data_IF_974461848275
#
_entry.id   IF_974461848275
#
_cell.length_a   1.000
_cell.length_b   1.000
_cell.length_c   1.000
_cell.angle_alpha   90.00
_cell.angle_beta   90.00
_cell.angle_gamma   90.00
#
_symmetry.space_group_name_H-M   'P 1'
#
loop_
_entity.id
_entity.type
_entity.pdbx_description
1 polymer ?
#
# COMPACT_ATOMS: atom_id res chain seq x y z
N UNK A 1 20.67 64.19 10.22
CA UNK A 1 20.68 63.17 8.83
C UNK A 1 20.79 61.73 9.14
N UNK A 2 19.45 61.66 9.17
CA UNK A 2 18.70 60.59 9.54
C UNK A 2 18.90 59.17 8.71
N UNK A 3 19.62 58.25 9.25
CA UNK A 3 19.77 56.71 7.78
C UNK A 3 18.60 55.98 8.36
N UNK A 4 17.99 56.10 6.97
CA UNK A 4 16.91 54.91 6.50
C UNK A 4 17.23 53.83 6.62
N UNK A 5 16.79 52.50 7.78
CA UNK A 5 17.24 51.11 7.41
C UNK A 5 16.00 51.01 6.13
N UNK A 6 16.27 50.03 5.21
CA UNK A 6 15.66 49.65 4.28
C UNK A 6 15.54 47.86 4.66
N UNK A 7 14.42 47.81 5.18
CA UNK A 7 14.14 46.37 6.05
C UNK A 7 13.46 45.32 4.36
N UNK A 8 14.43 44.45 3.98
CA UNK A 8 13.95 43.54 2.83
C UNK A 8 13.28 42.28 3.48
N UNK A 9 11.98 42.49 3.31
CA UNK A 9 10.91 41.53 3.84
C UNK A 9 11.38 40.69 2.69
N UNK A 10 12.22 39.46 3.12
CA UNK A 10 12.15 37.78 2.17
C UNK A 10 10.92 37.43 2.05
N UNK A 11 10.56 37.33 0.81
CA UNK A 11 9.04 36.25 1.11
C UNK A 11 9.91 35.08 1.11
N UNK A 12 9.42 34.31 2.36
CA UNK A 12 9.84 32.65 2.58
C UNK A 12 8.59 32.08 1.68
N UNK A 13 9.44 31.82 0.39
CA UNK A 13 8.52 30.65 -0.61
C UNK A 13 7.92 29.47 0.62
N UNK A 14 6.68 29.91 0.71
CA UNK A 14 6.09 28.55 1.03
C UNK A 14 6.15 28.03 0.17
N UNK A 15 6.55 26.77 -0.21
CA UNK A 15 6.34 25.72 -1.74
C UNK A 15 5.22 25.23 -0.78
N UNK A 16 4.14 26.01 -1.71
CA UNK A 16 2.67 25.03 -1.63
C UNK A 16 3.07 23.72 -2.80
N UNK A 17 3.70 22.42 -2.23
CA UNK A 17 3.09 21.81 -2.56
C UNK A 17 1.75 21.20 -2.78
N UNK A 18 1.73 21.36 -4.11
CA UNK A 18 0.47 20.69 -5.01
C UNK A 18 0.54 19.20 -4.92
N UNK A 19 -0.20 18.96 -3.95
CA UNK A 19 -0.45 17.38 -3.87
C UNK A 19 -1.07 17.02 -4.65
N UNK A 20 -0.33 16.56 -5.57
CA UNK A 20 -1.48 15.91 -6.95
C UNK A 20 -2.59 15.47 -6.62
N UNK A 21 -3.82 15.50 -6.70
CA UNK A 21 -5.32 14.97 -6.28
C UNK A 21 -4.85 13.10 -6.95
N UNK A 22 -4.27 12.68 -6.69
CA UNK A 22 -4.34 11.27 -7.32
C UNK A 22 -5.90 10.35 -6.82
N UNK A 23 -6.67 10.21 -8.31
CA UNK A 23 -7.78 9.71 -8.00
C UNK A 23 -7.54 7.88 -7.51
N UNK A 24 -8.24 7.53 -6.71
CA UNK A 24 -8.29 6.03 -6.04
C UNK A 24 -8.15 5.69 -6.93
N UNK A 25 -7.29 4.55 -6.90
CA UNK A 25 -6.79 3.12 -7.76
C UNK A 25 -7.21 1.74 -7.34
N UNK A 26 -7.36 1.16 -7.97
CA UNK A 26 -7.64 -0.34 -7.57
C UNK A 26 -7.18 -1.35 -8.99
N UNK A 27 -6.52 -1.80 -7.92
CA UNK A 27 -5.32 -3.03 -8.53
C UNK A 27 -6.02 -4.55 -8.35
N UNK A 28 -6.18 -5.97 -9.17
CA UNK A 28 -6.37 -6.68 -9.14
C UNK A 28 -5.06 -7.18 -9.26
N UNK A 29 -5.03 -8.40 -8.13
CA UNK A 29 -3.58 -9.64 -8.82
C UNK A 29 -3.69 -10.71 -9.94
N UNK A 30 -2.89 -10.48 -10.55
CA UNK A 30 -2.67 -10.77 -12.43
C UNK A 30 -1.54 -11.50 -12.37
N UNK A 31 -0.77 -11.60 -11.60
CA UNK A 31 0.55 -12.13 -11.33
C UNK A 31 0.52 -13.20 -10.99
N UNK A 32 2.11 -13.85 -11.76
CA UNK A 32 2.66 -15.30 -11.05
C UNK A 32 3.93 -15.48 -10.67
N UNK A 33 4.72 -16.09 -9.51
CA UNK A 33 5.51 -16.02 -8.80
C UNK A 33 6.44 -16.12 -9.96
N UNK A 34 7.00 -16.78 -10.40
CA UNK A 34 7.32 -16.79 -12.20
C UNK A 34 7.72 -15.19 -12.74
N UNK A 35 6.70 -14.10 -12.89
CA UNK A 35 7.44 -13.07 -13.31
C UNK A 35 7.50 -12.33 -12.68
N UNK A 36 7.60 -12.21 -10.90
CA UNK A 36 8.41 -11.72 -10.07
C UNK A 36 9.91 -11.70 -9.64
N UNK A 37 10.35 -10.75 -9.96
CA UNK A 37 12.12 -10.60 -9.99
C UNK A 37 12.80 -11.40 -8.57
N UNK A 38 13.43 -12.43 -9.25
CA UNK A 38 14.01 -13.32 -8.74
C UNK A 38 14.69 -12.27 -7.21
N UNK A 39 15.64 -11.27 -7.29
CA UNK A 39 16.08 -10.72 -6.38
C UNK A 39 15.17 -10.60 -4.99
N UNK A 40 13.75 -10.55 -5.30
CA UNK A 40 12.67 -10.23 -4.41
C UNK A 40 12.09 -11.15 -4.18
N UNK A 41 11.56 -12.54 -4.73
CA UNK A 41 11.58 -13.76 -4.26
C UNK A 41 12.98 -14.81 -3.11
N UNK A 42 13.79 -14.60 -3.55
CA UNK A 42 14.69 -15.38 -3.22
C UNK A 42 14.87 -14.85 -1.75
N UNK A 43 14.10 -13.75 -1.26
CA UNK A 43 14.10 -13.48 -0.07
C UNK A 43 13.19 -13.05 0.49
N UNK A 44 11.34 -14.48 0.30
CA UNK A 44 10.77 -14.15 0.45
C UNK A 44 10.10 -14.37 1.76
N UNK A 45 11.61 -15.33 2.58
CA UNK A 45 11.53 -15.51 3.91
C UNK A 45 11.73 -14.71 4.60
N UNK A 46 12.11 -13.42 4.52
CA UNK A 46 12.05 -12.00 4.99
C UNK A 46 10.69 -10.99 5.10
N UNK A 47 9.97 -11.51 4.52
CA UNK A 47 8.85 -10.60 4.40
C UNK A 47 7.81 -11.11 5.80
N UNK A 48 6.92 -10.37 5.64
CA UNK A 48 5.79 -10.57 6.68
C UNK A 48 6.27 -11.43 8.30
N UNK A 49 7.41 -10.90 8.92
CA UNK A 49 8.34 -11.21 9.95
C UNK A 49 7.22 -10.62 11.52
N UNK A 50 6.86 -9.59 11.45
CA UNK A 50 6.53 -9.21 11.95
C UNK A 50 4.84 -8.80 11.45
N UNK A 51 3.57 -7.91 12.51
CA UNK A 51 2.63 -7.51 11.99
C UNK A 51 2.47 -6.10 11.86
N UNK A 52 3.52 -5.13 11.64
CA UNK A 52 3.70 -3.64 11.95
C UNK A 52 2.96 -3.84 10.50
N UNK A 53 2.11 -2.06 10.70
CA UNK A 53 1.29 -1.76 9.35
C UNK A 53 2.00 -1.16 8.65
N UNK A 54 3.21 -0.70 8.48
CA UNK A 54 4.36 -0.28 7.48
C UNK A 54 4.87 -1.58 7.25
N UNK A 55 4.60 -1.06 5.57
CA UNK A 55 5.62 -2.58 4.88
C UNK A 55 7.46 -1.83 4.44
N UNK A 56 7.87 -2.87 4.65
CA UNK A 56 9.28 -2.44 4.61
C UNK A 56 9.56 -2.50 3.17
N UNK A 57 10.76 -1.85 2.71
CA UNK A 57 11.12 -1.76 1.40
C UNK A 57 10.89 -3.41 0.44
N UNK A 58 11.08 -4.18 0.76
CA UNK A 58 11.06 -5.33 0.23
C UNK A 58 10.06 -5.64 0.03
N UNK A 59 9.15 -5.61 1.17
CA UNK A 59 7.55 -6.35 1.03
C UNK A 59 6.84 -5.26 -0.15
N UNK A 60 7.39 -3.60 0.32
CA UNK A 60 6.57 -2.89 -0.71
C UNK A 60 6.84 -3.73 -2.57
N UNK A 61 8.34 -3.39 -2.43
CA UNK A 61 8.77 -3.90 -3.83
C UNK A 61 7.84 -5.15 -4.21
N UNK A 62 7.80 -6.41 -3.24
CA UNK A 62 6.98 -7.61 -3.99
C UNK A 62 5.38 -6.91 -4.05
N UNK A 63 4.54 -6.32 -3.28
CA UNK A 63 3.36 -5.95 -3.84
C UNK A 63 3.48 -5.25 -5.16
N UNK A 64 4.47 -4.14 -5.19
CA UNK A 64 4.66 -3.22 -6.64
C UNK A 64 4.62 -4.25 -7.76
N UNK A 65 5.43 -5.46 -7.88
CA UNK A 65 5.23 -6.62 -8.48
C UNK A 65 4.34 -7.21 -8.97
N UNK A 66 4.03 -7.83 -7.83
CA UNK A 66 2.51 -8.63 -7.68
C UNK A 66 1.40 -8.21 -8.19
N UNK A 67 1.53 -6.91 -8.25
CA UNK A 67 0.05 -5.73 -8.75
C UNK A 67 0.37 -5.29 -10.06
N UNK A 68 1.77 -5.35 -10.43
CA UNK A 68 2.14 -4.54 -11.42
C UNK A 68 2.28 -2.99 -11.62
N UNK A 69 2.05 -2.68 -10.43
CA UNK A 69 2.10 -1.01 -10.60
C UNK A 69 3.47 -0.18 -10.69
N UNK A 70 2.99 0.67 -11.50
CA UNK A 70 4.50 1.17 -12.44
C UNK A 70 4.93 2.29 -11.12
N UNK A 71 5.93 2.03 -11.22
CA UNK A 71 7.08 2.62 -10.58
C UNK A 71 7.24 4.28 -10.39
N UNK A 72 6.64 4.08 -11.58
CA UNK A 72 6.72 6.27 -11.75
C UNK A 72 5.39 7.03 -11.40
N UNK A 73 4.85 5.48 -10.84
CA UNK A 73 3.37 6.20 -10.65
C UNK A 73 2.77 6.45 -9.17
N UNK A 74 3.63 4.89 -8.47
CA UNK A 74 3.03 4.85 -6.87
C UNK A 74 4.23 3.98 -6.51
N UNK A 75 4.65 3.95 -5.37
CA UNK A 75 4.99 2.70 -4.15
C UNK A 75 4.73 2.58 -3.16
N UNK A 76 4.29 0.98 -3.05
CA UNK A 76 4.09 0.81 -1.71
C UNK A 76 5.67 0.46 -0.09
N UNK A 77 6.23 1.13 -0.97
CA UNK A 77 7.10 0.77 -0.03
C UNK A 77 7.15 1.84 1.09
N UNK A 78 7.05 1.49 2.57
CA UNK A 78 7.51 2.16 3.59
C UNK A 78 5.55 2.89 3.78
N UNK A 79 4.30 2.27 2.85
CA UNK A 79 3.04 2.52 3.21
C UNK A 79 2.79 1.54 4.49
N UNK A 80 1.30 2.35 4.92
CA UNK A 80 0.55 1.84 5.35
C UNK A 80 -0.63 1.03 5.15
N UNK A 81 -0.14 -0.18 5.30
CA UNK A 81 -1.25 -0.65 4.27
C UNK A 81 -1.98 -1.89 5.43
N UNK A 82 -3.23 -1.91 5.58
CA UNK A 82 -4.24 -2.61 5.88
C UNK A 82 -4.55 -3.97 5.15
N UNK A 83 -4.20 -4.33 5.48
CA UNK A 83 -4.88 -6.73 5.34
C UNK A 83 -6.49 -7.64 5.78
N UNK A 84 -7.11 -7.61 5.16
CA UNK A 84 -8.43 -8.06 5.36
C UNK A 84 -8.67 -9.55 4.20
N UNK A 85 -9.10 -10.64 4.83
CA UNK A 85 -9.35 -11.80 4.39
C UNK A 85 -11.05 -12.30 4.48
N UNK A 86 -10.82 -13.65 3.92
CA UNK A 86 -12.01 -14.69 3.63
C UNK A 86 -13.11 -14.43 2.60
N UNK A 87 -13.97 -15.16 2.29
CA UNK A 87 -15.01 -15.10 1.15
C UNK A 87 -15.46 -13.70 0.97
N UNK A 88 -16.08 -13.11 2.09
CA UNK A 88 -16.41 -11.70 1.85
C UNK A 88 -15.51 -10.33 2.00
N UNK A 89 -14.13 -10.91 2.14
CA UNK A 89 -12.91 -9.82 2.23
C UNK A 89 -13.60 -9.46 3.22
N UNK A 90 -14.48 -9.61 4.89
CA UNK A 90 -14.50 -8.53 5.89
C UNK A 90 -13.42 -8.53 6.54
N UNK A 91 -12.90 -10.30 7.19
CA UNK A 91 -12.19 -10.78 8.18
C UNK A 91 -10.89 -9.78 8.05
N UNK A 92 -10.55 -9.51 9.29
CA UNK A 92 -9.43 -9.05 9.58
C UNK A 92 -8.12 -9.47 9.56
N UNK A 93 -7.03 -9.50 8.90
CA UNK A 93 -5.83 -10.35 8.87
C UNK A 93 -4.62 -8.96 9.31
N UNK A 94 -3.37 -9.43 8.65
CA UNK A 94 -2.44 -8.91 9.04
C UNK A 94 -1.35 -8.79 7.56
N UNK A 95 -0.27 -8.76 8.04
CA UNK A 95 1.23 -8.87 7.13
C UNK A 95 1.95 -10.26 7.09
N UNK A 96 2.08 -10.41 8.65
CA UNK A 96 2.51 -12.26 8.74
C UNK A 96 1.68 -13.23 8.45
N UNK A 97 0.23 -13.08 8.53
CA UNK A 97 -0.44 -13.89 7.93
C UNK A 97 -0.66 -14.11 6.28
N UNK A 98 -0.72 -13.03 5.82
CA UNK A 98 -0.83 -12.73 4.40
C UNK A 98 0.59 -13.28 3.62
N UNK A 99 1.81 -13.22 4.33
CA UNK A 99 2.95 -13.47 3.89
C UNK A 99 3.30 -14.93 4.12
N UNK A 100 3.03 -15.54 5.45
CA UNK A 100 2.91 -16.79 5.69
C UNK A 100 2.01 -17.90 4.26
N UNK A 101 0.91 -17.45 4.13
CA UNK A 101 0.45 -17.96 2.67
C UNK A 101 1.28 -17.79 1.65
N UNK A 102 1.66 -16.65 1.43
CA UNK A 102 2.90 -16.20 0.66
C UNK A 102 3.73 -17.38 0.70
N UNK A 103 4.62 -17.52 1.61
CA UNK A 103 5.70 -18.40 1.88
C UNK A 103 5.24 -19.89 1.41
N UNK A 104 4.11 -20.39 1.95
CA UNK A 104 3.47 -21.92 2.12
C UNK A 104 3.26 -21.89 0.08
N UNK A 105 2.37 -21.14 -0.23
CA UNK A 105 2.61 -21.17 -1.77
C UNK A 105 3.57 -21.24 -2.86
N UNK A 106 4.51 -20.11 -2.22
CA UNK A 106 5.77 -20.16 -2.89
C UNK A 106 6.70 -21.60 -2.82
N UNK A 107 6.86 -22.32 -1.76
CA UNK A 107 7.17 -23.72 -1.73
C UNK A 107 6.79 -24.39 -2.30
N UNK A 108 5.39 -24.69 -2.70
CA UNK A 108 4.66 -25.76 -3.12
C UNK A 108 4.16 -25.42 -4.89
N UNK A 109 5.17 -24.23 -5.11
CA UNK A 109 4.88 -24.18 -6.50
C UNK A 109 3.13 -23.82 -6.87
N UNK A 110 2.20 -23.19 -5.77
CA UNK A 110 1.24 -22.97 -5.95
C UNK A 110 1.08 -21.35 -6.56
N UNK A 111 0.12 -20.51 -6.86
CA UNK A 111 -0.04 -19.65 -7.36
C UNK A 111 -0.04 -18.24 -6.59
N UNK A 112 0.34 -17.27 -6.00
CA UNK A 112 0.42 -16.20 -4.78
C UNK A 112 -0.86 -16.23 -4.53
N UNK A 113 -0.86 -15.61 -3.40
CA UNK A 113 -2.73 -15.12 -3.17
C UNK A 113 -3.29 -14.20 -4.26
N UNK A 114 -5.11 -14.74 -4.02
CA UNK A 114 -5.41 -14.04 -5.03
C UNK A 114 -6.15 -12.71 -4.60
N UNK A 115 -6.00 -11.50 -4.57
CA UNK A 115 -6.54 -10.62 -3.94
C UNK A 115 -7.06 -8.88 -4.94
N UNK A 116 -7.24 -8.30 -4.21
CA UNK A 116 -7.26 -6.54 -4.60
C UNK A 116 -6.41 -5.60 -3.59
N UNK A 117 -5.74 -4.89 -4.39
CA UNK A 117 -5.20 -3.47 -3.44
C UNK A 117 -6.14 -2.39 -3.80
N UNK A 118 -6.00 -1.41 -3.26
CA UNK A 118 -6.78 -0.65 -2.88
C UNK A 118 -5.73 0.70 -2.28
N UNK A 119 -5.31 1.65 -2.90
CA UNK A 119 -4.80 2.47 -3.05
C UNK A 119 -5.69 3.67 -2.98
N UNK A 120 -5.47 4.65 -1.39
CA UNK A 120 -6.26 5.75 -0.96
C UNK A 120 -5.62 7.00 -1.71
N UNK A 121 -6.37 7.94 -2.18
CA UNK A 121 -6.21 9.34 -2.24
C UNK A 121 -6.44 9.93 -0.98
N UNK A 122 -5.77 11.07 -0.75
CA UNK A 122 -5.54 12.09 0.41
C UNK A 122 -7.02 11.83 1.33
N UNK A 123 -7.92 12.12 0.66
CA UNK A 123 -9.30 12.35 1.45
C UNK A 123 -9.19 11.10 2.20
N UNK A 124 -9.54 9.64 1.30
CA UNK A 124 -9.95 8.41 1.82
C UNK A 124 -8.81 7.64 2.76
N UNK A 125 -7.34 8.15 2.84
CA UNK A 125 -6.29 7.96 3.52
C UNK A 125 -6.75 8.87 5.04
N UNK A 126 -7.32 10.07 5.15
CA UNK A 126 -7.64 10.63 5.75
C UNK A 126 -8.58 9.83 6.92
N UNK A 127 -9.72 9.54 6.22
CA UNK A 127 -10.54 9.09 6.54
C UNK A 127 -10.63 7.66 7.11
N UNK A 128 -9.54 6.90 6.67
CA UNK A 128 -9.19 5.42 7.22
C UNK A 128 -8.32 5.36 8.32
N UNK A 129 -7.95 6.51 8.64
CA UNK A 129 -7.05 6.27 10.21
C UNK A 129 -5.37 6.36 9.38
N UNK A 130 -5.61 7.34 8.70
CA UNK A 130 -3.96 7.45 8.18
C UNK A 130 -3.06 6.19 6.76
N UNK A 131 -4.03 5.05 6.95
CA UNK A 131 -3.71 4.33 5.51
C UNK A 131 -3.35 4.80 4.59
N UNK A 132 -2.28 3.95 3.94
CA UNK A 132 -2.23 4.74 2.24
C UNK A 132 -2.70 3.69 1.16
N UNK A 133 -3.30 2.38 1.74
CA UNK A 133 -3.92 1.16 0.93
C UNK A 133 -4.64 -0.36 2.01
N UNK A 134 -4.96 -0.94 1.14
CA UNK A 134 -5.89 -1.94 1.62
C UNK A 134 -5.39 -3.05 0.97
N UNK A 135 -5.18 -4.26 1.13
CA UNK A 135 -5.38 -5.53 0.58
C UNK A 135 -6.29 -6.27 1.09
N UNK A 136 -7.15 -6.73 0.07
CA UNK A 136 -8.04 -8.01 0.62
C UNK A 136 -8.00 -8.84 -0.36
N UNK A 137 -7.54 -10.25 -0.18
CA UNK A 137 -7.43 -11.40 -0.59
C UNK A 137 -8.23 -12.59 -0.13
N UNK A 138 -7.93 -13.66 -1.04
CA UNK A 138 -8.97 -14.83 -0.88
C UNK A 138 -10.93 -14.19 -0.65
N UNK A 139 -11.16 -12.62 -1.34
CA UNK A 139 -12.41 -12.49 -1.23
C UNK A 139 -13.11 -12.92 -2.60
N UNK A 140 -14.22 -13.79 -2.56
CA UNK A 140 -15.38 -13.81 -3.92
C UNK A 140 -16.05 -12.55 -4.17
N UNK A 141 -15.58 -11.46 -3.63
CA UNK A 141 -16.10 -10.41 -4.11
C UNK A 141 -15.96 -9.30 -3.93
N UNK A 142 -15.82 -8.32 -5.41
CA UNK A 142 -15.60 -7.42 -5.34
C UNK A 142 -15.71 -6.30 -3.89
N UNK A 143 -15.06 -5.86 -2.90
CA UNK A 143 -15.98 -4.93 -2.22
C UNK A 143 -15.59 -3.33 -2.63
N UNK A 144 -16.67 -2.96 -2.38
CA UNK A 144 -16.96 -1.57 -2.67
C UNK A 144 -15.49 -0.44 -2.07
N UNK A 145 -14.49 0.85 -2.44
CA UNK A 145 -13.57 1.08 -2.00
C UNK A 145 -14.42 2.08 -0.45
N UNK A 146 -15.48 2.59 -0.86
CA UNK A 146 -16.08 3.20 0.03
C UNK A 146 -16.30 2.75 1.28
N UNK A 147 -16.65 1.09 1.05
CA UNK A 147 -16.95 0.03 2.14
C UNK A 147 -15.50 -0.03 2.80
N UNK A 148 -14.75 -0.36 2.36
CA UNK A 148 -13.24 -1.03 2.66
C UNK A 148 -12.46 0.58 3.44
N UNK A 149 -12.53 1.91 2.95
CA UNK A 149 -12.27 2.76 4.46
C UNK A 149 -13.44 3.14 5.07
N UNK A 150 -14.66 2.57 5.53
CA UNK A 150 -15.23 2.98 6.06
C UNK A 150 -15.31 1.75 7.23
N UNK A 151 -14.67 0.67 6.92
CA UNK A 151 -13.98 -0.70 7.90
C UNK A 151 -12.98 -0.09 8.77
N UNK A 152 -12.19 0.45 7.66
CA UNK A 152 -10.49 1.15 8.42
C UNK A 152 -10.99 2.20 9.69
N UNK A 153 -11.72 3.34 9.16
CA UNK A 153 -12.59 4.33 10.25
C UNK A 153 -13.15 3.53 11.56
N UNK A 154 -13.45 2.43 11.90
CA UNK A 154 -14.09 1.93 12.97
C UNK A 154 -12.79 0.95 13.97
N UNK A 155 -11.48 1.59 13.61
CA UNK A 155 -10.38 0.74 14.16
C UNK A 155 -9.34 1.73 14.62
#
# INVERSE_FOLDING_TARGET
>A
MYSMKKYIISPCFFLLIIIPNMSTQVYYMRNEFKNIPCEILNNINKMGIDDNLLLTELEGKYFNALYQIDKQEYSLCCKKVAFFTGSLGKTKSDKKMYFAGEKSNFRLNNSPNVGTLYIFNAEQKEQSGGYDAAIIYWSKRLVPINEVVKRLKKH
#
